data_IF_569616918430
#
_entry.id   IF_569616918430
#
_cell.length_a   1.000
_cell.length_b   1.000
_cell.length_c   1.000
_cell.angle_alpha   90.00
_cell.angle_beta   90.00
_cell.angle_gamma   90.00
#
_symmetry.space_group_name_H-M   'P 1'
#
loop_
_entity.id
_entity.type
_entity.pdbx_description
1 polymer ?
#
# COMPACT_ATOMS: atom_id res chain seq x y z
N UNK A 1 -23.71 6.27 -5.57
CA UNK A 1 -22.71 5.74 -6.41
C UNK A 1 -21.25 5.37 -5.55
N UNK A 2 -20.64 3.95 -5.57
CA UNK A 2 -19.59 3.75 -4.61
C UNK A 2 -18.35 3.98 -5.20
N UNK A 3 -17.73 4.98 -5.11
CA UNK A 3 -16.50 4.51 -5.75
C UNK A 3 -15.54 3.06 -5.58
N UNK A 4 -14.41 3.26 -6.37
CA UNK A 4 -13.76 1.82 -6.79
C UNK A 4 -13.26 1.50 -5.17
N UNK A 5 -12.85 2.66 -4.83
CA UNK A 5 -11.63 2.51 -3.76
C UNK A 5 -12.01 2.19 -2.47
N UNK A 6 -13.17 2.20 -2.15
CA UNK A 6 -13.48 2.31 -1.03
C UNK A 6 -14.50 0.86 -0.52
N UNK A 7 -14.13 -0.14 -1.19
CA UNK A 7 -14.28 -1.93 -0.79
C UNK A 7 -14.28 -2.41 0.28
N UNK A 8 -14.05 -2.89 1.44
CA UNK A 8 -13.91 -3.30 2.56
C UNK A 8 -13.24 -2.10 3.29
N UNK A 9 -12.56 -2.75 4.36
CA UNK A 9 -12.41 -1.99 5.98
C UNK A 9 -10.54 -2.05 6.06
N UNK A 10 -9.95 -1.49 5.46
CA UNK A 10 -8.38 -1.71 6.20
C UNK A 10 -8.15 -0.99 7.75
N UNK A 11 -7.37 -2.30 8.53
CA UNK A 11 -7.07 -1.84 9.57
C UNK A 11 -5.44 -2.58 9.60
N UNK A 12 -4.42 -1.51 10.47
CA UNK A 12 -3.15 -1.72 10.56
C UNK A 12 -3.06 -2.59 11.78
N UNK A 13 -2.30 -3.42 11.37
CA UNK A 13 -1.79 -4.83 12.44
C UNK A 13 -0.33 -4.45 13.09
N UNK A 14 0.57 -4.03 12.36
CA UNK A 14 1.87 -3.89 12.80
C UNK A 14 2.88 -2.59 11.75
N UNK A 15 3.34 -1.13 13.18
CA UNK A 15 3.65 -0.55 12.66
C UNK A 15 5.36 0.19 12.90
N UNK A 16 5.98 -0.93 12.78
CA UNK A 16 7.30 -1.53 13.03
C UNK A 16 7.99 -0.87 12.54
N UNK A 17 7.92 -1.26 11.09
CA UNK A 17 9.17 -1.02 10.50
C UNK A 17 9.49 0.24 10.16
N UNK A 18 10.43 0.99 10.42
CA UNK A 18 10.92 2.24 11.05
C UNK A 18 12.15 2.86 9.16
N UNK A 19 11.63 3.87 8.57
CA UNK A 19 13.00 4.34 8.20
C UNK A 19 14.64 4.22 8.55
N UNK A 20 15.15 4.09 7.72
CA UNK A 20 16.52 2.91 8.44
C UNK A 20 16.86 1.86 9.19
N UNK A 21 15.94 1.19 9.14
CA UNK A 21 15.75 -0.20 9.13
C UNK A 21 16.32 -0.84 7.83
N UNK A 22 16.34 -2.17 7.70
CA UNK A 22 17.14 -2.93 6.56
C UNK A 22 15.73 -3.27 5.86
N UNK A 23 15.87 -2.84 4.79
CA UNK A 23 14.24 -3.75 3.80
C UNK A 23 14.12 -5.06 3.99
N UNK A 24 15.43 -6.11 3.90
CA UNK A 24 14.91 -7.42 4.58
C UNK A 24 16.27 -7.73 5.32
N UNK A 25 16.48 -8.46 5.55
CA UNK A 25 17.68 -9.35 7.17
C UNK A 25 18.46 -9.31 5.96
N UNK A 26 18.83 -9.87 5.09
CA UNK A 26 19.93 -9.95 3.87
C UNK A 26 20.24 -9.03 3.09
N UNK A 27 19.82 -7.71 3.09
CA UNK A 27 20.18 -6.48 2.42
C UNK A 27 21.22 -5.54 2.92
N UNK A 28 22.02 -5.31 2.18
CA UNK A 28 23.17 -3.59 2.87
C UNK A 28 22.15 -2.97 2.67
N UNK A 29 20.51 -2.56 2.21
CA UNK A 29 20.07 -1.22 2.06
C UNK A 29 19.18 -1.01 3.01
N UNK A 30 18.89 0.02 3.39
CA UNK A 30 18.13 0.26 4.25
C UNK A 30 16.78 1.14 3.78
N UNK A 31 15.21 0.97 4.00
CA UNK A 31 13.94 1.70 3.59
C UNK A 31 14.31 3.43 4.24
N UNK A 32 13.91 3.79 3.37
CA UNK A 32 13.85 5.50 3.21
C UNK A 32 12.33 6.22 4.26
N UNK A 33 11.56 5.17 3.97
CA UNK A 33 10.20 5.61 4.73
C UNK A 33 9.62 4.42 6.08
N UNK A 34 8.74 5.02 6.31
CA UNK A 34 8.40 4.00 7.90
C UNK A 34 7.14 3.62 7.12
N UNK A 35 6.34 2.49 7.27
CA UNK A 35 5.31 1.92 6.83
C UNK A 35 4.91 0.66 8.09
N UNK A 36 3.13 0.81 7.90
CA UNK A 36 2.59 -0.34 8.64
C UNK A 36 2.36 -0.97 7.96
N UNK A 37 2.31 -2.66 8.24
CA UNK A 37 1.81 -3.41 8.08
C UNK A 37 -0.12 -3.57 8.13
N UNK A 38 -0.73 -3.78 7.33
CA UNK A 38 -2.35 -3.66 7.12
C UNK A 38 -3.31 -4.85 6.91
N UNK A 39 -4.10 -5.08 7.42
CA UNK A 39 -5.16 -5.98 6.33
C UNK A 39 -6.41 -5.13 5.60
N UNK A 40 -6.99 -5.60 4.74
CA UNK A 40 -8.07 -4.69 3.80
C UNK A 40 -8.83 -6.11 4.24
N UNK A 41 -10.39 -5.99 5.09
CA UNK A 41 -11.43 -6.98 4.83
C UNK A 41 -12.74 -6.37 4.35
N UNK A 42 -12.65 -7.54 3.16
CA UNK A 42 -13.62 -7.42 2.50
C UNK A 42 -15.10 -8.12 2.85
N UNK A 43 -16.16 -7.90 2.12
CA UNK A 43 -17.42 -8.04 3.02
C UNK A 43 -17.02 -9.67 2.33
N UNK A 44 -18.03 -10.71 2.91
CA UNK A 44 -18.23 -12.11 3.52
C UNK A 44 -18.38 -12.49 1.99
N UNK A 45 -18.89 -11.55 0.77
CA UNK A 45 -19.01 -12.77 -0.78
C UNK A 45 -18.01 -11.84 -1.89
N UNK A 46 -17.06 -11.64 -0.73
CA UNK A 46 -15.53 -11.42 -1.74
C UNK A 46 -14.53 -12.33 -1.61
N UNK A 47 -13.54 -12.77 -2.48
CA UNK A 47 -12.92 -13.58 -2.51
C UNK A 47 -12.02 -13.23 -3.35
N UNK A 48 -10.37 -13.04 -3.37
CA UNK A 48 -9.85 -13.42 -1.64
C UNK A 48 -11.04 -12.58 -0.44
N UNK A 49 -11.30 -12.46 0.53
CA UNK A 49 -11.77 -11.94 1.32
C UNK A 49 -10.57 -10.76 2.07
N UNK A 50 -9.84 -11.44 2.62
CA UNK A 50 -8.35 -10.23 3.04
C UNK A 50 -7.57 -10.20 2.65
N UNK A 51 -7.20 -8.96 2.16
CA UNK A 51 -6.34 -8.56 1.71
C UNK A 51 -4.69 -7.64 1.83
N UNK A 52 -3.90 -8.14 1.89
CA UNK A 52 -2.47 -7.83 2.55
C UNK A 52 -1.86 -6.54 1.64
N UNK A 53 -2.11 -5.73 2.65
CA UNK A 53 -1.12 -4.16 2.39
C UNK A 53 0.00 -3.88 2.82
N UNK A 54 0.44 -2.88 2.94
CA UNK A 54 1.66 -1.77 3.02
C UNK A 54 1.17 -0.96 3.27
N UNK A 55 1.14 0.14 4.36
CA UNK A 55 0.85 1.61 4.08
C UNK A 55 1.66 2.16 4.90
N UNK A 56 1.76 3.39 4.41
CA UNK A 56 2.86 4.65 4.78
C UNK A 56 2.45 4.88 6.22
N UNK A 57 3.36 4.88 7.17
CA UNK A 57 3.28 5.62 8.40
C UNK A 57 3.03 7.18 8.52
N UNK A 58 1.42 7.68 8.37
CA UNK A 58 1.70 9.23 7.86
C UNK A 58 1.51 10.62 9.20
N UNK A 59 2.44 9.41 9.98
CA UNK A 59 2.32 10.44 11.35
C UNK A 59 4.30 10.48 10.84
N UNK A 60 4.84 10.21 10.39
CA UNK A 60 7.04 9.78 9.64
C UNK A 60 6.21 9.98 7.88
N UNK A 61 6.13 11.07 7.72
CA UNK A 61 5.86 11.23 6.19
C UNK A 61 7.35 12.03 5.29
N UNK A 62 7.92 12.51 6.33
CA UNK A 62 9.15 13.16 5.70
C UNK A 62 10.48 11.95 5.08
N UNK A 63 11.10 12.13 4.14
CA UNK A 63 12.31 11.17 4.09
C UNK A 63 13.54 12.29 3.71
N UNK A 64 14.84 11.23 3.41
CA UNK A 64 15.83 12.58 3.30
C UNK A 64 16.61 13.51 4.11
N UNK A 65 16.05 13.92 5.10
CA UNK A 65 16.21 14.89 6.02
C UNK A 65 15.00 15.77 5.46
N UNK A 66 14.00 15.89 5.22
CA UNK A 66 13.01 16.55 4.55
C UNK A 66 12.85 17.07 3.56
N UNK A 67 14.03 16.58 2.55
CA UNK A 67 14.09 16.95 1.12
C UNK A 67 13.25 15.95 0.65
N UNK A 68 12.41 15.22 0.77
CA UNK A 68 11.67 13.88 0.21
C UNK A 68 10.64 14.08 1.10
N UNK A 69 9.05 13.58 0.58
CA UNK A 69 8.54 12.83 0.90
C UNK A 69 7.93 11.42 0.67
N UNK A 70 7.42 10.41 2.07
CA UNK A 70 6.53 9.22 1.57
C UNK A 70 5.41 9.40 0.77
N UNK A 71 5.30 8.75 -0.35
CA UNK A 71 4.02 8.35 -0.67
C UNK A 71 3.61 6.67 -0.93
N UNK A 72 2.40 6.41 -1.10
CA UNK A 72 2.53 5.29 -1.27
C UNK A 72 2.21 5.08 -2.26
N UNK A 73 2.41 3.90 -2.82
CA UNK A 73 2.38 3.04 -4.24
C UNK A 73 1.45 2.38 -4.00
N UNK A 74 0.36 2.03 -5.11
CA UNK A 74 -0.59 1.15 -5.09
C UNK A 74 -0.38 0.60 -6.43
N UNK A 75 -0.81 -0.95 -6.52
CA UNK A 75 -1.08 -1.76 -7.62
C UNK A 75 -3.07 -2.34 -7.93
N UNK A 76 -3.14 -2.59 -8.61
CA UNK A 76 -4.57 -3.07 -8.90
C UNK A 76 -4.61 -4.39 -8.57
N UNK A 77 -5.33 -5.37 -7.87
CA UNK A 77 -6.03 -6.62 -7.48
C UNK A 77 -7.59 -6.98 -8.35
N UNK A 78 -7.14 -7.95 -8.71
CA UNK A 78 -8.59 -8.36 -9.03
C UNK A 78 -9.30 -9.21 -8.17
N UNK A 79 -10.94 -9.37 -7.76
CA UNK A 79 -11.20 -9.48 -6.92
C UNK A 79 -12.33 -10.32 -7.37
N UNK A 80 -12.84 -11.43 -6.41
CA UNK A 80 -14.31 -11.68 -7.38
C UNK A 80 -15.35 -11.31 -6.04
N UNK A 81 -16.68 -10.75 -6.67
CA UNK A 81 -17.88 -11.06 -5.87
C UNK A 81 -18.62 -11.87 -5.87
N UNK A 82 -19.68 -12.60 -5.27
CA UNK A 82 -20.36 -13.53 -5.24
C UNK A 82 -21.98 -12.36 -5.20
N UNK A 83 -22.30 -11.92 -6.61
CA UNK A 83 -23.70 -11.56 -7.08
C UNK A 83 -24.68 -12.43 -6.49
N UNK A 84 -24.89 -13.78 -6.23
CA UNK A 84 -25.89 -14.66 -6.25
C UNK A 84 -25.73 -15.72 -4.71
N UNK A 85 -26.79 -16.45 -4.56
CA UNK A 85 -26.65 -16.92 -3.67
C UNK A 85 -25.26 -18.02 -3.12
N UNK A 86 -24.96 -18.63 -2.23
CA UNK A 86 -24.58 -19.63 -1.68
C UNK A 86 -24.46 -20.95 -2.38
N UNK A 87 -25.26 -21.53 -3.00
CA UNK A 87 -25.28 -22.85 -3.22
C UNK A 87 -25.49 -22.65 -5.14
N UNK A 88 -25.85 -21.25 -5.73
CA UNK A 88 -25.67 -20.98 -6.97
C UNK A 88 -25.04 -19.73 -7.35
N UNK A 89 -23.36 -19.93 -7.11
CA UNK A 89 -22.93 -18.10 -6.87
C UNK A 89 -22.67 -18.11 -8.24
N UNK A 90 -22.45 -16.44 -8.57
CA UNK A 90 -22.50 -15.83 -10.01
C UNK A 90 -21.24 -15.04 -9.65
N UNK A 91 -20.00 -14.77 -10.51
CA UNK A 91 -18.90 -14.54 -9.77
C UNK A 91 -18.65 -12.91 -11.16
N UNK A 92 -18.85 -11.93 -10.31
CA UNK A 92 -17.73 -10.75 -11.27
C UNK A 92 -17.08 -10.64 -10.49
N UNK A 93 -15.94 -9.85 -11.27
CA UNK A 93 -14.89 -9.44 -11.15
C UNK A 93 -14.62 -8.06 -10.94
N UNK A 94 -14.00 -7.55 -9.96
CA UNK A 94 -13.88 -6.06 -9.49
C UNK A 94 -12.34 -5.82 -9.32
N UNK A 95 -11.84 -4.77 -9.59
CA UNK A 95 -10.74 -4.24 -9.13
C UNK A 95 -10.53 -3.25 -8.55
N UNK A 96 -9.49 -3.88 -7.77
CA UNK A 96 -9.36 -2.59 -6.16
C UNK A 96 -7.92 -2.32 -6.50
N UNK A 97 -7.65 -1.25 -5.73
CA UNK A 97 -6.14 -0.73 -5.64
C UNK A 97 -5.65 -0.97 -4.24
N UNK A 98 -5.01 -1.52 -4.40
CA UNK A 98 -4.25 -2.11 -2.77
C UNK A 98 -3.04 -1.38 -2.97
N UNK A 99 -2.15 -0.70 -1.47
CA UNK A 99 -1.23 0.06 -1.29
C UNK A 99 -0.13 -0.90 -0.85
N UNK A 100 0.48 -0.87 -1.63
CA UNK A 100 1.65 -2.14 -1.48
C UNK A 100 3.23 -1.60 -0.85
N UNK A 101 3.13 -0.34 -0.70
CA UNK A 101 4.30 -0.07 -0.29
C UNK A 101 4.72 1.73 -0.35
N UNK A 102 5.92 2.22 0.43
CA UNK A 102 5.92 3.71 0.32
C UNK A 102 7.08 3.96 -0.47
N UNK A 103 7.54 4.72 -1.46
CA UNK A 103 8.38 5.41 -2.35
C UNK A 103 8.70 6.61 -1.37
N UNK A 104 10.26 6.90 -1.27
CA UNK A 104 10.31 8.30 -1.07
C UNK A 104 10.41 9.30 -2.37
N UNK A 105 9.89 10.56 -2.84
CA UNK A 105 9.54 11.02 -3.88
C UNK A 105 10.09 12.34 -3.43
N UNK A 106 11.03 12.78 -4.08
CA UNK A 106 11.94 13.96 -4.25
C UNK A 106 11.06 14.97 -5.07
N UNK A 107 11.06 16.31 -4.94
CA UNK A 107 10.85 17.35 -6.13
C UNK A 107 11.87 17.41 -7.24
N UNK A 108 10.95 17.64 -8.47
CA UNK A 108 11.88 17.83 -9.71
C UNK A 108 12.73 18.94 -9.31
N UNK A 109 12.71 19.81 -8.40
CA UNK A 109 13.54 21.19 -8.51
C UNK A 109 14.40 21.33 -6.97
N UNK A 110 14.52 20.10 -6.24
CA UNK A 110 15.35 20.07 -5.18
C UNK A 110 16.29 19.64 -5.72
N UNK A 111 17.39 19.87 -4.76
CA UNK A 111 18.86 20.25 -4.64
C UNK A 111 19.39 18.63 -4.71
N UNK A 112 18.49 17.65 -5.00
CA UNK A 112 18.63 15.46 -5.41
C UNK A 112 18.13 15.60 -6.60
N UNK A 113 17.92 16.24 -7.35
CA UNK A 113 17.82 16.22 -8.82
C UNK A 113 18.93 15.71 -9.29
N UNK A 114 19.84 16.23 -9.38
CA UNK A 114 21.35 15.86 -9.96
C UNK A 114 21.72 14.49 -9.45
N UNK A 115 21.21 14.05 -8.33
CA UNK A 115 21.59 12.75 -7.85
C UNK A 115 20.79 11.45 -8.57
N UNK A 116 19.84 11.85 -9.27
CA UNK A 116 18.44 11.07 -9.59
C UNK A 116 18.70 10.84 -11.64
N UNK A 117 18.85 12.07 -11.73
CA UNK A 117 19.59 11.95 -13.11
C UNK A 117 20.59 12.13 -13.90
N UNK A 118 21.06 10.67 -14.02
CA UNK A 118 22.11 10.88 -15.12
C UNK A 118 22.16 11.04 -16.08
#
# INVERSE_FOLDING_TARGET
MFTTESIGNSTNLKCDYKKGDLVDEQSPYVGLCSLCWSIRTLPDNFTPRFINEKTCNYKDSDCLSKYGRCKQVYRSIDVLKNDASQEKPEWTQYTLNSPIGCECQVPQGSALIDFVKK
#
